data_IF_690543913191
#
_entry.id   IF_690543913191
#
_cell.length_a   1.000
_cell.length_b   1.000
_cell.length_c   1.000
_cell.angle_alpha   90.00
_cell.angle_beta   90.00
_cell.angle_gamma   90.00
#
_symmetry.space_group_name_H-M   'P 1'
#
loop_
_entity.id
_entity.type
_entity.pdbx_description
1 polymer ?
#
# COMPACT_ATOMS: atom_id res chain seq x y z
N UNK A 1 -30.70 -16.07 59.80
CA UNK A 1 -29.28 -16.74 59.06
C UNK A 1 -29.15 -17.36 58.31
N UNK A 2 -30.05 -17.96 57.67
CA UNK A 2 -30.18 -18.70 56.12
C UNK A 2 -30.65 -17.87 55.05
N UNK A 3 -31.63 -16.96 55.26
CA UNK A 3 -32.47 -15.98 54.49
C UNK A 3 -30.95 -14.80 53.78
N UNK A 4 -30.26 -14.83 54.66
CA UNK A 4 -28.88 -13.65 54.34
C UNK A 4 -27.88 -14.28 53.85
N UNK A 5 -27.50 -15.39 53.64
CA UNK A 5 -26.22 -16.21 53.06
C UNK A 5 -27.07 -16.55 51.80
N UNK A 6 -28.53 -16.75 51.17
CA UNK A 6 -28.83 -16.69 50.02
C UNK A 6 -28.62 -15.47 49.20
N UNK A 7 -29.49 -14.18 50.11
CA UNK A 7 -29.24 -13.10 49.45
C UNK A 7 -27.59 -12.75 48.82
N UNK A 8 -26.83 -12.73 49.94
CA UNK A 8 -25.26 -12.55 49.49
C UNK A 8 -24.68 -12.88 48.45
N UNK A 9 -25.31 -14.39 47.87
CA UNK A 9 -25.00 -15.48 46.94
C UNK A 9 -25.26 -15.12 45.75
N UNK A 10 -26.79 -14.39 45.92
CA UNK A 10 -26.95 -14.24 44.83
C UNK A 10 -26.56 -12.41 44.12
N UNK A 11 -26.54 -11.69 45.25
CA UNK A 11 -25.68 -10.40 45.15
C UNK A 11 -24.17 -10.47 44.04
N UNK A 12 -23.12 -11.87 44.74
CA UNK A 12 -22.25 -12.27 44.22
C UNK A 12 -22.18 -12.42 42.46
N UNK A 13 -23.11 -13.67 41.91
CA UNK A 13 -23.25 -13.73 41.05
C UNK A 13 -23.58 -12.64 40.08
N UNK A 14 -24.36 -11.69 39.65
CA UNK A 14 -24.57 -10.74 39.40
C UNK A 14 -23.01 -9.68 38.69
N UNK A 15 -22.56 -9.41 40.25
CA UNK A 15 -21.50 -8.45 39.70
C UNK A 15 -20.39 -9.32 38.75
N UNK A 16 -20.48 -10.90 38.22
CA UNK A 16 -19.37 -11.73 37.81
C UNK A 16 -19.90 -12.00 36.03
N UNK A 17 -20.97 -11.55 35.82
CA UNK A 17 -21.49 -12.03 34.89
C UNK A 17 -21.18 -10.13 33.43
N UNK A 18 -20.70 -9.28 33.83
CA UNK A 18 -20.67 -8.44 33.48
C UNK A 18 -19.44 -7.82 32.95
N UNK A 19 -18.70 -9.17 33.05
CA UNK A 19 -17.03 -8.83 32.13
C UNK A 19 -16.31 -10.40 31.24
N UNK A 20 -17.98 -10.30 30.95
CA UNK A 20 -17.55 -11.62 29.05
C UNK A 20 -19.06 -11.23 28.67
N UNK A 21 -18.33 -11.54 27.38
CA UNK A 21 -19.70 -10.65 25.96
C UNK A 21 -19.21 -9.10 25.95
N UNK A 22 -18.43 -8.48 25.77
CA UNK A 22 -18.59 -7.29 24.95
C UNK A 22 -18.61 -7.82 23.68
N UNK A 23 -20.08 -7.01 22.69
CA UNK A 23 -20.53 -7.78 21.85
C UNK A 23 -19.67 -7.27 20.45
N UNK A 24 -18.97 -7.92 19.51
CA UNK A 24 -19.22 -7.67 18.31
C UNK A 24 -20.29 -7.18 17.64
N UNK A 25 -19.97 -6.17 16.66
CA UNK A 25 -20.92 -6.05 15.68
C UNK A 25 -21.82 -4.85 15.92
N UNK A 26 -21.65 -3.29 15.54
CA UNK A 26 -21.75 -3.21 13.69
C UNK A 26 -20.46 -1.90 13.70
N UNK A 27 -20.06 -2.09 12.57
CA UNK A 27 -19.70 -1.03 11.61
C UNK A 27 -20.31 0.52 11.45
N UNK A 28 -18.97 0.90 11.37
CA UNK A 28 -18.65 2.54 10.45
C UNK A 28 -18.28 1.56 9.40
N UNK A 29 -18.85 1.00 8.64
CA UNK A 29 -18.79 0.55 7.01
C UNK A 29 -17.94 1.74 6.15
N UNK A 30 -16.20 1.27 6.16
CA UNK A 30 -15.99 1.38 4.95
C UNK A 30 -16.06 0.16 4.38
N UNK A 31 -16.55 -0.28 3.85
CA UNK A 31 -16.93 -1.10 2.51
C UNK A 31 -15.52 -1.01 1.76
N UNK A 32 -14.60 -1.75 1.59
CA UNK A 32 -13.37 -2.19 0.64
C UNK A 32 -13.32 -3.45 0.42
N UNK A 33 -13.93 -4.38 -0.87
CA UNK A 33 -14.38 -5.08 -0.70
C UNK A 33 -12.67 -6.08 -0.58
N UNK A 34 -12.44 -7.56 -0.36
CA UNK A 34 -11.92 -8.53 -0.54
C UNK A 34 -11.16 -8.00 -2.08
N UNK A 35 -10.46 -7.33 -2.23
CA UNK A 35 -9.68 -6.77 -3.36
C UNK A 35 -8.01 -6.72 -3.45
N UNK A 36 -7.48 -8.04 -3.94
CA UNK A 36 -6.40 -7.88 -5.03
C UNK A 36 -5.43 -6.83 -3.97
N UNK A 37 -4.58 -7.28 -2.89
CA UNK A 37 -3.58 -6.98 -1.63
C UNK A 37 -2.32 -6.33 -3.46
N UNK A 38 -2.12 -4.67 -3.02
CA UNK A 38 -1.12 -4.48 -4.12
C UNK A 38 0.08 -4.73 -2.87
N UNK A 39 1.03 -4.74 -3.51
CA UNK A 39 2.62 -4.79 -2.88
C UNK A 39 2.47 -4.04 -1.88
N UNK A 40 2.05 -3.73 -0.80
CA UNK A 40 2.82 -3.08 0.11
C UNK A 40 4.00 -3.37 0.67
N UNK A 41 5.61 -2.24 -0.35
CA UNK A 41 6.85 -2.97 -0.13
C UNK A 41 7.22 -1.91 1.17
N UNK A 42 7.91 -1.93 1.98
CA UNK A 42 8.55 -1.05 3.06
C UNK A 42 10.26 -0.72 2.57
N UNK A 43 10.84 0.22 2.97
CA UNK A 43 11.98 1.22 2.17
C UNK A 43 12.52 1.30 3.55
N UNK A 44 13.75 1.95 3.45
CA UNK A 44 14.39 2.78 4.17
C UNK A 44 14.56 3.98 3.58
N UNK A 45 14.12 5.38 4.41
CA UNK A 45 13.86 6.52 4.16
C UNK A 45 15.69 6.52 3.82
N UNK A 46 17.13 5.98 4.74
CA UNK A 46 18.05 6.95 4.13
C UNK A 46 18.33 5.67 3.35
N UNK A 47 18.08 4.25 2.89
CA UNK A 47 18.34 3.60 1.73
C UNK A 47 17.67 2.82 1.36
N UNK A 48 17.18 4.15 0.22
CA UNK A 48 15.81 3.14 -0.78
C UNK A 48 16.32 2.34 -1.54
N UNK A 49 17.33 1.64 -1.67
CA UNK A 49 17.81 0.48 -2.44
C UNK A 49 17.28 -0.97 -1.24
N UNK A 50 16.79 -0.85 0.20
CA UNK A 50 16.81 -1.81 0.40
C UNK A 50 14.96 -2.00 0.59
N UNK A 51 14.36 -2.80 0.32
CA UNK A 51 13.23 -3.16 -0.46
C UNK A 51 12.66 -4.32 0.40
N UNK A 52 11.33 -4.44 1.34
CA UNK A 52 10.93 -5.69 1.70
C UNK A 52 9.72 -5.98 1.56
N UNK A 53 8.91 -6.82 1.32
CA UNK A 53 7.71 -7.08 1.30
C UNK A 53 7.09 -7.01 2.87
N UNK A 54 7.84 -6.95 4.20
CA UNK A 54 7.55 -7.40 5.35
C UNK A 54 8.13 -5.93 6.06
N UNK A 55 6.94 -5.63 7.23
CA UNK A 55 7.45 -4.32 8.11
C UNK A 55 8.57 -5.05 8.81
N UNK A 56 9.52 -3.64 9.31
CA UNK A 56 10.67 -4.64 10.10
C UNK A 56 11.83 -3.65 9.67
N UNK A 57 12.91 -3.33 10.67
CA UNK A 57 14.03 -2.88 10.60
C UNK A 57 14.55 -2.79 9.45
N UNK A 58 15.73 -1.79 9.32
CA UNK A 58 16.43 -1.55 8.34
C UNK A 58 18.16 -2.49 8.69
N UNK A 59 18.49 -3.22 7.63
CA UNK A 59 19.67 -3.92 8.27
C UNK A 59 20.65 -3.41 8.00
N UNK A 60 20.48 -1.84 7.66
CA UNK A 60 21.98 -1.26 7.29
C UNK A 60 22.03 0.32 8.77
N UNK A 61 21.15 0.58 8.84
CA UNK A 61 21.12 1.32 9.88
C UNK A 61 19.76 1.06 11.18
N UNK A 62 19.32 0.05 11.43
CA UNK A 62 18.53 -0.21 12.55
C UNK A 62 17.48 0.80 12.23
N UNK A 63 17.02 1.91 11.54
CA UNK A 63 16.25 2.33 12.04
C UNK A 63 14.85 1.53 11.12
N UNK A 64 13.20 1.80 11.38
CA UNK A 64 12.25 1.08 10.88
C UNK A 64 11.74 1.42 9.61
N UNK A 65 11.41 0.72 8.73
CA UNK A 65 11.61 0.40 7.36
C UNK A 65 9.54 1.47 7.73
N UNK A 66 9.64 2.09 6.12
CA UNK A 66 8.31 2.78 5.48
C UNK A 66 7.90 2.26 4.94
N UNK A 67 6.53 2.41 4.64
CA UNK A 67 5.75 1.73 3.79
C UNK A 67 5.15 2.46 2.44
N UNK A 68 6.26 1.75 1.17
CA UNK A 68 5.76 2.11 -0.10
C UNK A 68 5.21 1.05 -0.55
N UNK A 69 3.89 2.45 -0.90
CA UNK A 69 3.06 1.81 -1.89
C UNK A 69 4.25 1.93 -2.97
N UNK A 70 3.71 0.81 -4.33
CA UNK A 70 4.17 0.64 -5.12
C UNK A 70 3.73 1.46 -6.83
N UNK A 71 2.51 2.20 -6.14
CA UNK A 71 2.05 3.50 -6.81
C UNK A 71 2.85 5.18 -6.48
N UNK A 72 3.74 5.50 -7.14
CA UNK A 72 4.19 6.46 -6.52
C UNK A 72 3.13 7.56 -7.63
N UNK A 73 3.44 8.81 -7.08
CA UNK A 73 2.97 10.19 -7.99
C UNK A 73 3.54 11.23 -8.56
N UNK A 74 3.29 11.71 -10.05
CA UNK A 74 4.27 12.61 -10.16
C UNK A 74 3.34 13.94 -10.90
N UNK A 75 4.54 15.12 -11.07
CA UNK A 75 3.58 16.26 -11.45
C UNK A 75 4.05 16.22 -12.71
N UNK A 76 2.93 16.13 -13.91
CA UNK A 76 3.17 16.50 -15.30
C UNK A 76 4.05 17.66 -15.67
N UNK A 77 4.04 18.50 -15.15
CA UNK A 77 4.93 19.67 -15.07
C UNK A 77 6.47 19.45 -14.69
N UNK A 78 6.65 18.95 -13.52
CA UNK A 78 7.49 18.90 -12.32
C UNK A 78 8.25 17.28 -12.37
N UNK A 79 8.51 16.59 -13.21
CA UNK A 79 8.99 15.07 -13.42
C UNK A 79 9.94 14.59 -11.93
N UNK A 80 10.44 16.07 -11.50
CA UNK A 80 11.21 15.80 -10.85
C UNK A 80 10.43 15.57 -9.21
N UNK A 81 9.09 16.37 -9.04
CA UNK A 81 8.42 15.88 -8.42
C UNK A 81 7.92 14.45 -8.30
N UNK A 82 7.96 13.53 -7.08
CA UNK A 82 7.28 12.55 -6.68
C UNK A 82 6.97 12.52 -5.40
N UNK A 83 5.88 11.61 -5.15
CA UNK A 83 4.75 11.48 -4.00
C UNK A 83 4.82 10.07 -3.97
N UNK A 84 4.81 9.56 -2.84
CA UNK A 84 4.04 8.12 -2.53
C UNK A 84 2.45 8.25 -1.76
N UNK A 85 1.63 9.81 -2.27
CA UNK A 85 0.63 9.97 -1.98
C UNK A 85 -0.19 10.87 -3.12
N UNK A 86 -1.40 10.33 -3.59
CA UNK A 86 -1.68 11.81 -4.08
C UNK A 86 -2.16 12.61 -3.36
N UNK A 87 -2.04 13.90 -4.06
CA UNK A 87 -2.29 15.32 -3.98
C UNK A 87 -1.91 16.62 -4.73
N UNK A 88 -1.49 17.30 -4.41
CA UNK A 88 -1.49 18.78 -5.24
C UNK A 88 -0.27 18.66 -5.49
N UNK A 89 0.69 19.11 -6.63
CA UNK A 89 2.15 19.32 -6.63
C UNK A 89 2.26 20.69 -5.89
N UNK A 90 3.87 20.58 -5.30
CA UNK A 90 3.82 21.51 -4.63
C UNK A 90 4.41 22.86 -5.31
N UNK A 91 4.89 23.02 -6.51
CA UNK A 91 5.76 23.94 -6.81
C UNK A 91 4.12 24.55 -8.26
N UNK A 92 3.56 23.64 -8.79
CA UNK A 92 2.76 24.34 -9.63
C UNK A 92 0.94 24.20 -8.98
N UNK A 93 0.59 23.51 -8.10
CA UNK A 93 -0.32 23.25 -7.37
C UNK A 93 -1.05 22.39 -7.87
N UNK A 94 -0.90 21.82 -9.25
CA UNK A 94 -1.87 21.21 -10.28
C UNK A 94 -1.65 19.50 -9.69
N UNK A 95 -2.92 18.71 -9.83
CA UNK A 95 -3.05 17.22 -9.04
C UNK A 95 -1.76 16.83 -9.41
N UNK A 96 -1.30 15.89 -8.96
CA UNK A 96 -0.36 14.71 -9.09
C UNK A 96 -0.96 13.31 -10.21
N UNK A 97 -0.42 13.04 -10.71
CA UNK A 97 -0.81 11.99 -11.88
C UNK A 97 0.06 10.86 -11.45
N UNK A 98 -0.54 9.52 -11.40
CA UNK A 98 0.10 7.78 -11.18
C UNK A 98 1.25 7.77 -12.10
N UNK A 99 2.19 7.67 -11.45
CA UNK A 99 3.72 7.07 -11.59
C UNK A 99 3.93 5.77 -11.29
N UNK A 100 3.06 4.61 -11.40
CA UNK A 100 2.87 3.29 -11.70
C UNK A 100 4.13 3.03 -11.81
N UNK A 101 5.03 2.15 -10.88
CA UNK A 101 6.09 0.87 -10.96
C UNK A 101 5.67 0.06 -11.53
N UNK A 102 4.86 0.24 -12.52
CA UNK A 102 4.10 -0.91 -13.42
C UNK A 102 5.35 -1.86 -13.81
N UNK A 103 5.45 -2.77 -13.56
CA UNK A 103 6.68 -4.06 -14.21
C UNK A 103 6.65 -4.38 -16.00
N UNK A 104 5.04 -4.32 -15.91
CA UNK A 104 4.49 -4.79 -17.26
C UNK A 104 3.33 -4.11 -17.63
N UNK A 105 3.36 -3.27 -18.88
CA UNK A 105 2.25 -2.13 -19.54
C UNK A 105 1.93 -2.91 -21.08
N UNK A 106 0.60 -2.24 -21.27
CA UNK A 106 0.26 -2.96 -22.56
C UNK A 106 0.61 -1.51 -23.25
N UNK A 107 1.38 -1.89 -24.56
CA UNK A 107 1.97 -0.57 -25.60
C UNK A 107 0.50 -0.10 -26.32
N UNK A 108 -0.38 -0.81 -26.38
CA UNK A 108 -1.30 0.37 -26.69
C UNK A 108 -2.65 0.74 -25.87
N UNK A 109 -2.51 0.25 -24.46
CA UNK A 109 -2.90 0.98 -23.67
C UNK A 109 -2.54 1.19 -22.12
N UNK A 110 -1.57 2.33 -22.42
CA UNK A 110 -1.05 2.59 -21.58
C UNK A 110 -1.50 3.12 -20.06
N UNK A 111 -2.56 2.79 -20.09
CA UNK A 111 -3.71 2.87 -18.43
C UNK A 111 -3.55 1.43 -18.19
N UNK A 112 -3.41 -0.17 -18.68
CA UNK A 112 -3.34 -1.24 -18.50
C UNK A 112 -1.66 -1.38 -17.71
N UNK A 113 -1.66 -1.60 -16.27
CA UNK A 113 0.04 -1.76 -16.34
C UNK A 113 -0.68 -2.81 -15.53
N UNK A 114 0.58 -3.80 -15.27
CA UNK A 114 0.03 -5.33 -14.16
C UNK A 114 1.97 -5.31 -13.62
N UNK A 115 1.95 -5.84 -12.52
CA UNK A 115 3.54 -5.71 -11.74
C UNK A 115 3.65 -7.44 -12.28
N UNK A 116 2.87 -8.34 -12.53
CA UNK A 116 3.06 -9.80 -13.49
C UNK A 116 2.70 -9.92 -15.16
N UNK A 117 3.95 -10.59 -15.72
CA UNK A 117 3.68 -10.75 -16.67
C UNK A 117 2.01 -11.57 -17.23
N UNK A 118 1.21 -10.84 -18.55
CA UNK A 118 -0.05 -11.42 -18.47
C UNK A 118 -0.22 -10.74 -19.69
N UNK A 119 -1.49 -11.57 -20.04
CA UNK A 119 -2.47 -10.62 -21.91
C UNK A 119 -3.13 -9.33 -21.17
N UNK A 120 -3.47 -8.55 -21.73
CA UNK A 120 -3.96 -7.34 -21.28
C UNK A 120 -5.32 -7.54 -21.84
N UNK A 121 -6.01 -7.18 -20.12
CA UNK A 121 -8.04 -7.52 -20.25
C UNK A 121 -8.51 -6.76 -21.36
N UNK A 122 -8.12 -5.16 -21.51
CA UNK A 122 -8.14 -4.71 -23.10
C UNK A 122 -8.26 -5.44 -24.41
N UNK A 123 -7.03 -5.83 -24.64
CA UNK A 123 -6.80 -5.76 -25.95
C UNK A 123 -6.27 -7.71 -26.83
N UNK A 124 -5.96 -8.18 -25.36
CA UNK A 124 -5.59 -9.83 -25.49
C UNK A 124 -4.22 -9.32 -25.58
N UNK A 125 -3.51 -8.73 -25.91
CA UNK A 125 -1.79 -8.70 -26.68
C UNK A 125 -1.26 -8.76 -25.29
N UNK A 126 -0.36 -9.53 -25.21
CA UNK A 126 1.14 -9.56 -24.39
C UNK A 126 1.49 -8.35 -23.83
N UNK A 127 1.73 -8.22 -22.36
CA UNK A 127 2.36 -7.10 -21.90
C UNK A 127 3.72 -7.01 -21.87
N UNK A 128 4.55 -6.02 -22.21
CA UNK A 128 5.75 -5.97 -22.34
C UNK A 128 6.29 -5.19 -21.02
N UNK A 129 7.58 -5.55 -20.79
CA UNK A 129 8.35 -5.32 -19.47
C UNK A 129 8.32 -3.65 -19.69
N UNK A 130 7.35 -3.02 -18.50
CA UNK A 130 7.73 -1.68 -18.08
C UNK A 130 9.05 -1.28 -17.66
N UNK A 131 9.81 -0.99 -18.14
CA UNK A 131 11.31 -0.91 -18.22
C UNK A 131 11.40 0.56 -16.81
N UNK A 132 11.16 0.36 -15.10
CA UNK A 132 12.19 1.39 -14.89
C UNK A 132 13.34 2.12 -15.47
N UNK A 133 12.72 3.18 -16.16
CA UNK A 133 14.33 4.23 -16.65
C UNK A 133 15.14 3.90 -16.68
N UNK A 134 15.99 3.11 -16.50
CA UNK A 134 17.55 3.16 -16.99
C UNK A 134 17.95 4.08 -17.75
N UNK A 135 18.17 5.15 -17.93
CA UNK A 135 18.77 5.60 -18.97
C UNK A 135 20.05 5.19 -19.44
N UNK A 136 19.81 4.57 -20.39
CA UNK A 136 20.73 3.93 -20.95
C UNK A 136 20.94 4.99 -22.56
N UNK A 137 21.57 6.46 -21.98
CA UNK A 137 22.64 7.03 -22.76
C UNK A 137 23.45 5.69 -23.87
N UNK A 138 23.42 5.57 -24.40
CA UNK A 138 23.93 4.59 -25.41
C UNK A 138 24.21 5.83 -26.30
N UNK A 139 25.27 7.28 -26.02
CA UNK A 139 25.76 7.70 -27.22
C UNK A 139 26.49 6.74 -28.60
N UNK A 140 26.07 7.33 -29.04
CA UNK A 140 26.27 6.53 -30.52
C UNK A 140 28.12 6.53 -31.18
N UNK A 141 28.45 5.18 -31.25
CA UNK A 141 29.60 5.16 -31.76
C UNK A 141 29.12 5.94 -33.52
N UNK A 142 29.95 6.98 -34.03
CA UNK A 142 30.00 7.32 -35.09
C UNK A 142 31.35 6.62 -35.83
N UNK A 143 30.94 6.41 -36.68
CA UNK A 143 32.35 5.15 -37.76
C UNK A 143 31.80 6.02 -39.24
#
# INVERSE_FOLDING_TARGET
MKKIIILVSLLLISIGYASAQINTSETETTNVPDSAALPILFTCSMHPEIISDKPGTCPKCGMDLVQKTSVQYTCPMHPEVISDSPGKCPKCKMDLVVKSSALYSCPMHPEVTSMEPGKCPKCGMKLKKAKTQEHQMKMGCCM
#
